data_IF_380470073713
#
_entry.id   IF_380470073713
#
_cell.length_a   1.000
_cell.length_b   1.000
_cell.length_c   1.000
_cell.angle_alpha   90.00
_cell.angle_beta   90.00
_cell.angle_gamma   90.00
#
_symmetry.space_group_name_H-M   'P 1'
#
loop_
_entity.id
_entity.type
_entity.pdbx_description
1 polymer ?
#
# COMPACT_ATOMS: atom_id res chain seq x y z
N UNK A 1 1.84 6.22 -18.90
CA UNK A 1 1.17 6.67 -17.21
C UNK A 1 2.66 7.65 -16.79
N UNK A 2 2.27 8.65 -15.74
CA UNK A 2 3.58 8.90 -15.09
C UNK A 2 2.99 8.84 -13.54
N UNK A 3 4.17 8.83 -12.54
CA UNK A 3 3.83 8.16 -11.54
C UNK A 3 4.69 8.74 -10.68
N UNK A 4 4.48 9.46 -9.51
CA UNK A 4 5.46 10.44 -8.75
C UNK A 4 5.40 9.57 -7.52
N UNK A 5 5.80 8.85 -6.71
CA UNK A 5 6.67 7.98 -5.89
C UNK A 5 7.27 8.74 -4.62
N UNK A 6 6.97 8.78 -3.77
CA UNK A 6 7.50 9.53 -2.55
C UNK A 6 6.70 9.47 -1.25
N UNK A 7 7.10 10.43 -0.25
CA UNK A 7 5.83 10.49 0.25
C UNK A 7 4.73 11.15 0.34
N UNK A 8 3.56 11.37 1.00
CA UNK A 8 2.63 12.29 0.80
C UNK A 8 3.04 13.66 0.69
N UNK A 9 4.04 15.06 1.50
CA UNK A 9 4.82 15.67 1.62
C UNK A 9 5.47 15.96 0.12
N UNK A 10 5.87 14.91 0.35
CA UNK A 10 7.15 15.24 -1.24
C UNK A 10 6.63 15.20 -2.24
N UNK A 11 5.30 13.98 -3.03
CA UNK A 11 4.79 14.13 -3.63
C UNK A 11 3.72 15.19 -3.82
N UNK A 12 3.26 16.00 -2.87
CA UNK A 12 2.21 17.55 -3.02
C UNK A 12 3.20 18.11 -3.26
N UNK A 13 4.75 18.15 -2.37
CA UNK A 13 5.19 19.31 -3.22
C UNK A 13 5.88 19.66 -4.72
N UNK A 14 5.68 18.03 -5.32
CA UNK A 14 6.65 17.81 -6.50
C UNK A 14 5.14 18.17 -7.80
N UNK A 15 3.81 18.06 -7.07
CA UNK A 15 2.91 18.21 -8.19
C UNK A 15 2.54 19.80 -8.07
N UNK A 16 2.35 20.27 -7.16
CA UNK A 16 2.23 21.91 -6.53
C UNK A 16 3.81 22.48 -7.19
N UNK A 17 4.56 22.03 -7.01
CA UNK A 17 6.04 23.07 -7.47
C UNK A 17 6.34 22.84 -9.35
N UNK A 18 5.76 21.42 -9.98
CA UNK A 18 6.26 22.00 -11.24
C UNK A 18 5.13 22.17 -12.02
N UNK A 19 5.46 22.72 -13.60
CA UNK A 19 3.91 22.69 -14.21
C UNK A 19 3.42 21.40 -15.12
N UNK A 20 3.85 20.51 -14.49
CA UNK A 20 3.69 18.87 -15.33
C UNK A 20 2.10 18.94 -15.26
N UNK A 21 1.40 18.69 -13.75
CA UNK A 21 0.20 18.31 -14.00
C UNK A 21 -0.67 19.37 -14.28
N UNK A 22 -0.34 20.11 -15.09
CA UNK A 22 -1.32 21.43 -15.78
C UNK A 22 -0.74 20.81 -17.40
N UNK A 23 -0.53 19.37 -18.00
CA UNK A 23 -0.23 19.34 -19.24
C UNK A 23 -0.03 17.90 -19.43
N UNK A 24 -0.86 17.29 -18.09
CA UNK A 24 -1.23 16.08 -18.46
C UNK A 24 -2.64 15.49 -17.82
N UNK A 25 -3.53 14.49 -18.41
CA UNK A 25 -4.37 14.24 -17.86
C UNK A 25 -4.13 13.60 -16.14
N UNK A 26 -5.31 13.95 -15.73
CA UNK A 26 -5.75 13.68 -14.60
C UNK A 26 -6.59 12.56 -14.03
N UNK A 27 -6.17 11.59 -13.59
CA UNK A 27 -6.80 10.68 -13.42
C UNK A 27 -7.22 10.62 -12.14
N UNK A 28 -8.22 10.18 -11.52
CA UNK A 28 -8.79 9.65 -10.14
C UNK A 28 -9.27 7.86 -9.96
N UNK A 29 -8.52 7.60 -9.43
CA UNK A 29 -9.27 5.92 -9.40
C UNK A 29 -10.07 5.66 -7.66
N UNK A 30 -11.00 4.97 -7.93
CA UNK A 30 -12.31 4.70 -6.44
C UNK A 30 -11.50 4.56 -5.32
N UNK A 31 -11.85 5.02 -4.31
CA UNK A 31 -11.00 4.80 -2.86
C UNK A 31 -11.23 3.16 -2.68
N UNK A 32 -10.27 2.92 -2.46
CA UNK A 32 -9.59 1.51 -2.02
C UNK A 32 -8.79 1.11 -0.53
N UNK A 33 -9.23 0.39 0.24
CA UNK A 33 -8.90 -0.76 1.49
C UNK A 33 -7.07 -0.81 1.24
N UNK A 34 -6.59 -0.13 1.67
CA UNK A 34 -4.80 -0.78 0.84
C UNK A 34 -4.67 -2.20 1.95
N UNK A 35 -3.85 -2.80 1.26
CA UNK A 35 -3.28 -4.27 2.12
C UNK A 35 -2.18 -4.30 2.15
N UNK A 36 -1.42 -2.72 2.34
CA UNK A 36 -0.15 -2.00 2.78
C UNK A 36 0.39 -2.37 4.18
N UNK A 37 1.14 -3.22 4.68
CA UNK A 37 1.53 -3.60 5.53
C UNK A 37 2.34 -2.87 6.39
N UNK A 38 2.93 -1.95 6.24
CA UNK A 38 3.22 -0.73 6.62
C UNK A 38 2.47 0.12 7.47
N UNK A 39 3.07 0.73 8.48
CA UNK A 39 2.56 1.65 8.90
C UNK A 39 2.37 2.84 8.08
N UNK A 40 0.84 3.50 7.85
CA UNK A 40 0.95 5.10 7.30
C UNK A 40 -0.34 5.69 8.38
N UNK A 41 0.02 6.86 8.54
CA UNK A 41 -0.62 7.80 9.23
C UNK A 41 -2.20 8.93 9.06
N UNK A 42 -1.99 8.32 7.60
CA UNK A 42 -2.87 8.97 7.36
C UNK A 42 -4.25 8.56 7.06
N UNK A 43 -4.41 7.56 6.20
CA UNK A 43 -5.67 6.78 5.66
C UNK A 43 -5.68 5.25 5.65
N UNK A 44 -6.61 4.47 5.91
CA UNK A 44 -6.39 3.17 5.66
C UNK A 44 -6.87 2.94 3.78
N UNK A 45 -7.56 4.49 3.16
CA UNK A 45 -7.80 4.21 1.73
C UNK A 45 -6.19 4.78 0.94
N UNK A 46 -5.34 4.69 2.05
CA UNK A 46 -4.06 5.72 1.17
C UNK A 46 -3.63 4.27 0.17
N UNK A 47 -3.31 4.15 -0.77
CA UNK A 47 -2.92 2.88 -1.70
C UNK A 47 -1.60 3.46 -1.28
N UNK A 48 -0.71 2.29 -1.27
CA UNK A 48 1.16 1.88 -2.05
C UNK A 48 1.34 2.36 -3.31
N UNK A 49 2.20 2.83 -3.96
CA UNK A 49 2.63 3.20 -4.98
C UNK A 49 2.01 2.10 -6.37
N UNK A 50 2.29 0.98 -5.53
CA UNK A 50 2.12 -0.10 -6.57
C UNK A 50 0.63 -1.00 -6.55
N UNK A 51 -0.12 -0.69 -5.39
CA UNK A 51 -1.62 -0.41 -5.30
C UNK A 51 -2.43 0.30 -6.32
N UNK A 52 -2.12 2.19 -6.46
CA UNK A 52 -2.42 2.34 -7.12
C UNK A 52 -2.11 2.17 -8.79
N UNK A 53 -0.91 2.07 -8.67
CA UNK A 53 -0.65 1.21 -10.37
C UNK A 53 -1.53 0.24 -10.57
N UNK A 54 -1.84 -0.94 -9.66
CA UNK A 54 -2.39 -2.41 -10.34
C UNK A 54 -4.02 -1.70 -10.25
N UNK A 55 -4.60 -0.67 -9.63
CA UNK A 55 -6.16 -0.45 -9.53
C UNK A 55 -6.24 0.50 -11.00
N UNK A 56 -5.43 1.37 -10.72
CA UNK A 56 -5.72 2.29 -12.79
C UNK A 56 -5.55 1.47 -13.25
N UNK A 57 -5.09 0.04 -13.71
CA UNK A 57 -4.86 -0.74 -14.96
C UNK A 57 -6.36 -1.77 -14.84
N UNK A 58 -6.50 -2.09 -13.39
CA UNK A 58 -7.94 -2.87 -13.20
C UNK A 58 -9.19 -1.73 -13.94
N UNK A 59 -8.91 -0.70 -13.15
CA UNK A 59 -10.33 -0.17 -13.95
C UNK A 59 -10.15 0.77 -15.27
N UNK A 60 -8.88 1.05 -15.82
CA UNK A 60 -8.97 1.25 -17.19
C UNK A 60 -8.97 -0.13 -18.00
N UNK A 61 -9.51 -1.24 -17.71
CA UNK A 61 -9.17 -2.63 -18.56
C UNK A 61 -11.11 -2.43 -17.99
N UNK A 62 -11.60 -2.26 -16.89
CA UNK A 62 -13.00 -2.50 -17.07
C UNK A 62 -13.40 -0.98 -17.81
N UNK A 63 -13.55 0.00 -17.59
CA UNK A 63 -13.58 0.88 -18.26
C UNK A 63 -13.90 1.23 -20.00
N UNK A 64 -12.75 0.93 -20.38
CA UNK A 64 -12.15 0.86 -22.15
C UNK A 64 -11.88 -0.56 -22.73
N UNK A 65 -11.97 -1.69 -22.52
CA UNK A 65 -11.36 -3.18 -22.82
C UNK A 65 -12.58 -4.32 -22.91
N UNK A 66 -13.16 -3.86 -21.75
CA UNK A 66 -14.31 -5.04 -21.11
C UNK A 66 -15.06 -4.74 -21.75
N UNK A 67 -16.34 -5.68 -22.49
CA UNK A 67 -17.30 -5.60 -23.00
C UNK A 67 -18.75 -5.74 -22.03
N UNK A 68 -20.17 -4.88 -22.20
CA UNK A 68 -20.92 -4.67 -21.67
C UNK A 68 -21.18 -6.82 -21.05
N UNK A 69 -20.67 -7.27 -19.46
CA UNK A 69 -21.24 -8.16 -19.32
C UNK A 69 -20.05 -9.25 -18.77
N UNK A 70 -18.97 -8.42 -19.44
CA UNK A 70 -17.37 -9.23 -19.15
C UNK A 70 -16.81 -8.55 -17.44
N UNK A 71 -16.40 -9.49 -17.23
CA UNK A 71 -15.62 -9.47 -15.66
C UNK A 71 -14.29 -9.39 -15.73
N UNK A 72 -13.41 -8.62 -15.00
CA UNK A 72 -12.18 -8.79 -14.85
C UNK A 72 -11.59 -10.20 -14.90
N UNK A 73 -9.98 -10.44 -15.70
CA UNK A 73 -9.78 -11.48 -15.86
C UNK A 73 -8.30 -11.74 -15.20
N UNK A 74 -8.00 -10.72 -14.45
CA UNK A 74 -6.85 -10.78 -13.21
C UNK A 74 -5.56 -10.63 -14.43
N UNK A 75 -5.58 -10.24 -15.76
CA UNK A 75 -4.54 -9.89 -16.74
C UNK A 75 -3.34 -8.90 -16.04
N UNK A 76 -3.68 -8.12 -14.96
CA UNK A 76 -2.45 -7.34 -14.57
C UNK A 76 -2.16 -8.18 -13.12
N UNK A 77 -2.60 -9.32 -12.39
CA UNK A 77 -2.31 -9.52 -11.06
C UNK A 77 -0.87 -9.89 -10.87
N UNK A 78 -0.16 -10.35 -11.95
CA UNK A 78 1.08 -10.32 -11.99
C UNK A 78 1.92 -9.18 -11.47
N UNK A 79 1.73 -8.17 -11.30
CA UNK A 79 2.38 -6.61 -11.11
C UNK A 79 2.27 -6.48 -9.73
N UNK A 80 1.26 -7.47 -8.89
CA UNK A 80 1.45 -7.78 -7.43
C UNK A 80 1.98 -8.93 -6.81
N UNK A 81 3.23 -9.91 -7.95
CA UNK A 81 3.74 -11.03 -7.95
C UNK A 81 5.07 -10.54 -6.58
N UNK A 82 6.14 -9.20 -6.75
CA UNK A 82 7.18 -8.93 -5.69
C UNK A 82 6.50 -8.29 -4.52
N UNK A 83 4.86 -7.92 -4.73
CA UNK A 83 4.49 -7.12 -3.35
C UNK A 83 3.89 -7.96 -2.66
N UNK A 84 3.94 -9.45 -3.26
CA UNK A 84 2.85 -10.37 -2.25
C UNK A 84 4.45 -11.33 -1.72
N UNK A 85 5.16 -11.44 -2.38
CA UNK A 85 6.27 -12.14 -2.32
C UNK A 85 7.04 -11.24 -1.32
N UNK A 86 7.53 -9.93 -1.20
CA UNK A 86 8.27 -9.15 -0.32
C UNK A 86 6.77 -9.42 1.27
N UNK A 87 5.83 -9.49 1.33
CA UNK A 87 4.96 -9.84 2.47
C UNK A 87 5.01 -10.81 3.03
N UNK A 88 4.93 -11.82 2.27
CA UNK A 88 5.90 -13.16 2.75
C UNK A 88 6.80 -13.17 3.19
N UNK A 89 7.74 -12.72 2.84
CA UNK A 89 9.23 -12.38 3.39
C UNK A 89 9.07 -12.05 4.73
N UNK A 90 8.43 -10.85 4.72
CA UNK A 90 8.15 -10.03 6.24
C UNK A 90 7.50 -11.40 7.06
N UNK A 91 6.64 -12.07 6.80
CA UNK A 91 5.59 -12.60 7.70
C UNK A 91 6.71 -13.84 8.16
N UNK A 92 7.26 -14.55 7.05
CA UNK A 92 8.12 -15.21 7.77
C UNK A 92 9.41 -14.91 8.68
N UNK A 93 10.18 -13.70 8.35
CA UNK A 93 10.97 -13.56 9.00
C UNK A 93 10.74 -12.85 10.77
N UNK A 94 9.32 -12.58 10.48
CA UNK A 94 8.81 -12.53 12.05
C UNK A 94 7.88 -13.58 12.78
N UNK A 95 7.90 -14.30 12.05
CA UNK A 95 6.87 -15.41 12.62
C UNK A 95 8.31 -16.85 12.94
N UNK A 96 9.15 -17.29 11.77
CA UNK A 96 10.02 -18.27 11.58
C UNK A 96 11.59 -18.24 11.63
N UNK A 97 11.45 -16.50 11.19
CA UNK A 97 13.03 -15.81 10.93
C UNK A 97 13.88 -15.16 12.24
N UNK A 98 14.97 -14.40 12.02
CA UNK A 98 15.92 -14.13 13.02
C UNK A 98 15.40 -12.79 13.69
N UNK A 99 13.63 -12.30 13.18
CA UNK A 99 13.19 -11.15 14.10
C UNK A 99 11.88 -11.56 14.86
N UNK A 100 11.54 -13.61 14.79
CA UNK A 100 10.76 -14.11 15.53
C UNK A 100 10.60 -13.41 17.38
N UNK A 101 11.69 -12.92 17.58
CA UNK A 101 11.05 -12.34 19.28
C UNK A 101 11.52 -10.74 19.39
N UNK A 102 11.27 -9.90 18.36
CA UNK A 102 10.75 -9.05 17.65
C UNK A 102 9.90 -8.41 18.48
N UNK A 103 9.93 -7.26 19.44
CA UNK A 103 8.55 -6.57 19.82
C UNK A 103 8.34 -5.48 18.50
N UNK A 104 7.11 -5.43 18.80
CA UNK A 104 6.26 -4.42 17.35
C UNK A 104 6.70 -2.56 18.24
N UNK A 105 6.77 -1.70 17.67
CA UNK A 105 6.76 -0.60 17.84
C UNK A 105 5.35 0.11 17.52
N UNK A 106 4.77 1.10 18.15
CA UNK A 106 2.98 1.70 18.27
C UNK A 106 2.72 1.75 17.03
N UNK A 107 3.95 2.31 15.92
CA UNK A 107 3.79 2.35 14.45
C UNK A 107 3.54 0.81 13.72
N UNK A 108 3.88 -0.18 13.83
CA UNK A 108 3.00 -1.68 13.75
C UNK A 108 1.66 -1.76 13.60
N UNK A 109 0.82 -2.22 12.98
CA UNK A 109 -0.31 -2.48 12.95
C UNK A 109 -0.80 -3.65 13.73
N UNK A 110 -1.56 -3.83 14.66
CA UNK A 110 -2.22 -4.86 15.04
C UNK A 110 -2.35 -6.37 14.71
N UNK A 111 -2.13 -6.24 13.37
CA UNK A 111 -2.25 -7.40 12.22
C UNK A 111 -0.95 -7.62 11.50
N UNK A 112 -0.17 -6.65 12.00
CA UNK A 112 1.72 -6.71 11.30
C UNK A 112 1.58 -8.00 11.24
N UNK A 113 1.39 -8.86 11.60
CA UNK A 113 2.11 -10.28 11.45
C UNK A 113 1.06 -10.99 11.88
N UNK A 114 0.58 -11.82 10.47
CA UNK A 114 -0.77 -12.63 10.52
C UNK A 114 -0.10 -13.60 12.17
N UNK A 115 -1.65 -14.39 13.03
CA UNK A 115 -1.77 -15.17 13.66
C UNK A 115 -0.56 -14.60 14.80
N UNK A 116 0.59 -13.72 14.97
CA UNK A 116 0.63 -13.13 16.30
C UNK A 116 0.12 -12.32 17.07
N UNK A 117 -0.26 -13.08 18.35
CA UNK A 117 -0.69 -12.47 19.65
C UNK A 117 -0.04 -11.02 19.67
N UNK A 118 -0.73 -9.67 19.64
CA UNK A 118 -0.11 -8.50 19.61
C UNK A 118 0.61 -8.57 21.11
N UNK A 119 2.20 -8.68 21.28
CA UNK A 119 2.81 -8.72 22.77
C UNK A 119 2.17 -7.01 23.19
N UNK A 120 2.40 -7.61 24.40
CA UNK A 120 1.97 -6.10 25.67
C UNK A 120 2.60 -5.27 24.96
N UNK A 121 1.95 -4.08 24.71
CA UNK A 121 2.28 -2.94 24.10
C UNK A 121 3.13 -2.30 25.71
N UNK A 122 4.29 -2.19 25.37
CA UNK A 122 4.76 -1.43 26.53
C UNK A 122 4.61 0.02 26.70
N UNK A 123 3.70 0.55 27.75
CA UNK A 123 3.83 1.88 27.89
C UNK A 123 4.79 2.45 28.42
N UNK A 124 5.50 3.40 27.28
CA UNK A 124 6.70 3.95 27.88
C UNK A 124 6.26 5.23 28.76
N UNK A 125 6.66 4.90 30.31
CA UNK A 125 6.32 5.82 31.59
C UNK A 125 6.62 7.00 31.61
N UNK A 126 5.29 7.23 32.19
CA UNK A 126 5.38 8.57 32.49
C UNK A 126 6.14 8.86 33.41
N UNK A 127 7.44 9.63 33.61
CA UNK A 127 8.29 10.04 34.36
C UNK A 127 7.47 11.12 35.38
N UNK A 128 6.39 10.96 36.62
CA UNK A 128 6.22 12.33 37.60
C UNK A 128 7.08 13.57 37.21
#
# INVERSE_FOLDING_TARGET
MIVIDGTWRQANKIVRGTPLPNKVQKVTIEPRLTSFWRFQDISVNYLSTIEAIYYLYVEYSQAYELKPGQVYDGRYDNLMFYYKYLYDLIQYTYSKGEKKNKEFCRRHKSDYIKDRKPGKQVEDGKVE
#
